data_IF_661884543912
#
_entry.id   IF_661884543912
#
_cell.length_a   1.000
_cell.length_b   1.000
_cell.length_c   1.000
_cell.angle_alpha   90.00
_cell.angle_beta   90.00
_cell.angle_gamma   90.00
#
_symmetry.space_group_name_H-M   'P 1'
#
loop_
_entity.id
_entity.type
_entity.pdbx_description
1 polymer ?
#
# COMPACT_ATOMS: atom_id res chain seq x y z
N UNK A 1 -52.06 9.91 -31.17
CA UNK A 1 -50.70 9.78 -31.65
C UNK A 1 -50.24 9.74 -30.08
N UNK A 2 -50.57 7.91 -29.28
CA UNK A 2 -49.57 7.93 -28.07
C UNK A 2 -48.28 7.75 -28.37
N UNK A 3 -46.82 8.54 -28.22
CA UNK A 3 -45.14 7.71 -28.33
C UNK A 3 -45.15 6.72 -27.16
N UNK A 4 -45.14 6.03 -27.30
CA UNK A 4 -44.59 4.69 -26.62
C UNK A 4 -42.94 5.13 -25.92
N UNK A 5 -42.75 5.44 -25.24
CA UNK A 5 -41.43 5.56 -24.73
C UNK A 5 -40.36 4.08 -24.67
N UNK A 6 -39.97 3.84 -24.98
CA UNK A 6 -39.20 2.06 -24.14
C UNK A 6 -37.74 2.86 -23.71
N UNK A 7 -37.82 2.51 -22.66
CA UNK A 7 -36.69 2.96 -21.48
C UNK A 7 -35.72 1.09 -22.12
N UNK A 8 -34.35 1.70 -22.69
CA UNK A 8 -33.54 1.44 -22.28
C UNK A 8 -32.74 0.79 -20.87
N UNK A 9 -33.23 -0.14 -20.06
CA UNK A 9 -32.46 -0.15 -19.01
C UNK A 9 -30.56 -0.86 -19.42
N UNK A 10 -29.91 -0.21 -19.67
CA UNK A 10 -28.42 -0.47 -19.27
C UNK A 10 -28.24 -0.89 -18.14
N UNK A 11 -28.08 -2.05 -18.03
CA UNK A 11 -27.28 -2.80 -17.00
C UNK A 11 -25.86 -2.61 -17.19
N UNK A 12 -25.38 -2.05 -16.10
CA UNK A 12 -23.24 -1.82 -16.38
C UNK A 12 -23.64 -2.94 -15.79
N UNK A 13 -22.60 -4.31 -16.82
CA UNK A 13 -22.42 -5.46 -16.22
C UNK A 13 -21.17 -5.24 -15.56
N UNK A 14 -20.95 -4.97 -14.04
CA UNK A 14 -20.02 -4.82 -13.29
C UNK A 14 -19.18 -5.98 -13.41
N UNK A 15 -18.16 -6.14 -14.30
CA UNK A 15 -17.20 -7.31 -13.96
C UNK A 15 -15.99 -7.08 -13.29
N UNK A 16 -16.83 -7.80 -11.95
CA UNK A 16 -15.92 -8.38 -10.70
C UNK A 16 -14.86 -8.82 -11.37
N UNK A 17 -13.54 -8.05 -11.26
CA UNK A 17 -12.35 -9.08 -11.59
C UNK A 17 -11.80 -9.62 -10.44
N UNK A 18 -12.38 -11.18 -10.65
CA UNK A 18 -11.62 -11.94 -9.74
C UNK A 18 -10.67 -12.79 -9.80
N UNK A 19 -10.16 -12.94 -8.67
CA UNK A 19 -8.36 -13.90 -9.15
C UNK A 19 -8.98 -15.33 -9.34
N UNK A 20 -8.41 -16.01 -10.17
CA UNK A 20 -8.34 -17.28 -10.14
C UNK A 20 -7.26 -18.11 -9.64
N UNK A 21 -6.28 -17.67 -9.52
CA UNK A 21 -4.51 -17.88 -9.15
C UNK A 21 -3.94 -17.15 -8.00
N UNK A 22 -3.20 -17.29 -7.29
CA UNK A 22 -2.46 -16.87 -6.45
C UNK A 22 -1.38 -15.65 -7.22
N UNK A 23 -1.00 -16.12 -8.28
CA UNK A 23 -0.07 -15.35 -8.84
C UNK A 23 -0.58 -14.05 -9.27
N UNK A 24 -1.59 -13.74 -9.37
CA UNK A 24 -2.77 -12.95 -9.53
C UNK A 24 -2.59 -11.63 -8.41
N UNK A 25 -2.84 -12.75 -7.54
CA UNK A 25 -2.49 -11.56 -5.82
C UNK A 25 -0.74 -11.08 -5.74
N UNK A 26 0.16 -11.97 -5.46
CA UNK A 26 1.08 -11.82 -5.78
C UNK A 26 1.77 -10.65 -6.47
N UNK A 27 1.37 -10.69 -7.60
CA UNK A 27 1.68 -9.25 -8.12
C UNK A 27 1.48 -8.05 -7.60
N UNK A 28 0.18 -8.11 -6.77
CA UNK A 28 -0.02 -6.60 -5.96
C UNK A 28 0.35 -6.65 -4.53
N UNK A 29 0.67 -7.73 -3.86
CA UNK A 29 1.41 -7.52 -2.61
C UNK A 29 2.19 -9.16 -2.58
N UNK A 30 3.08 -9.20 -1.91
CA UNK A 30 3.94 -10.16 -1.64
C UNK A 30 3.40 -11.34 -0.81
N UNK A 31 3.47 -12.58 -1.62
CA UNK A 31 2.77 -13.58 -0.93
C UNK A 31 1.23 -13.33 -0.64
N UNK A 32 0.10 -12.22 -1.30
CA UNK A 32 -0.58 -12.18 -1.22
C UNK A 32 -1.66 -13.44 -1.85
N UNK A 33 -3.17 -14.04 -1.54
CA UNK A 33 -3.00 -15.43 -2.19
C UNK A 33 -4.52 -15.31 -2.64
N UNK A 34 -5.61 -15.78 -3.20
CA UNK A 34 -6.71 -16.14 -4.05
C UNK A 34 -7.47 -16.75 -3.06
N UNK A 35 -8.32 -16.31 -2.98
CA UNK A 35 -9.32 -16.84 -1.95
C UNK A 35 -11.11 -16.75 -2.51
N UNK A 36 -11.86 -17.67 -3.02
CA UNK A 36 -12.75 -17.23 -3.50
C UNK A 36 -13.20 -15.68 -4.07
N UNK A 37 -12.32 -15.87 -4.93
CA UNK A 37 -11.90 -15.04 -6.24
C UNK A 37 -11.42 -13.14 -5.67
N UNK A 38 -11.35 -13.42 -4.34
CA UNK A 38 -10.43 -11.99 -3.59
C UNK A 38 -9.36 -12.66 -3.58
N UNK A 39 -8.60 -11.29 -3.75
CA UNK A 39 -6.89 -11.03 -3.11
C UNK A 39 -6.66 -11.23 -1.48
N UNK A 40 -6.44 -12.00 -0.82
CA UNK A 40 -6.31 -11.89 0.96
C UNK A 40 -5.17 -11.74 0.92
N UNK A 41 -4.63 -10.59 2.17
CA UNK A 41 -3.29 -10.25 2.01
C UNK A 41 -2.70 -11.50 2.94
N UNK A 42 -1.32 -11.65 3.20
CA UNK A 42 -0.52 -12.60 3.73
C UNK A 42 -1.01 -12.89 5.33
N UNK A 43 -0.34 -13.70 6.04
CA UNK A 43 -0.56 -14.09 7.80
C UNK A 43 0.57 -12.23 7.81
N UNK A 44 0.19 -12.29 8.91
CA UNK A 44 1.14 -11.30 9.65
C UNK A 44 0.63 -9.55 9.36
N UNK A 45 0.05 -9.29 8.42
CA UNK A 45 -0.39 -8.62 7.91
C UNK A 45 -2.16 -8.22 7.91
N UNK A 46 -2.45 -6.85 7.39
CA UNK A 46 -3.99 -6.15 7.44
C UNK A 46 -4.31 -5.66 6.56
N UNK A 47 -5.27 -6.16 5.48
CA UNK A 47 -5.73 -5.53 4.29
C UNK A 47 -6.37 -4.12 4.76
N UNK A 48 -6.13 -2.88 4.09
CA UNK A 48 -6.81 -1.57 4.03
C UNK A 48 -6.81 -0.97 2.99
N UNK A 49 -7.91 -0.30 2.64
CA UNK A 49 -8.35 0.72 1.86
C UNK A 49 -7.06 1.84 1.35
N UNK A 50 -6.58 1.45 0.15
CA UNK A 50 -5.51 2.79 -0.30
C UNK A 50 -6.82 3.70 -1.53
N UNK A 51 -6.72 5.12 -1.52
CA UNK A 51 -6.74 5.66 -2.62
C UNK A 51 -6.16 5.81 -3.63
N UNK A 52 -4.92 5.67 -3.55
CA UNK A 52 -3.64 5.58 -4.58
C UNK A 52 -3.72 4.30 -5.35
N UNK A 53 -3.81 3.06 -4.75
CA UNK A 53 -3.44 1.98 -4.97
C UNK A 53 -4.76 0.74 -4.97
N UNK A 54 -5.94 1.40 -4.52
CA UNK A 54 -7.18 0.47 -3.99
C UNK A 54 -7.19 0.07 -2.67
N UNK A 55 -6.01 -1.17 -2.47
CA UNK A 55 -5.80 -1.75 -1.07
C UNK A 55 -4.61 -2.15 -1.17
N UNK A 56 -4.29 -2.23 0.09
CA UNK A 56 -2.69 -2.52 0.46
C UNK A 56 -2.71 -3.34 1.44
N UNK A 57 -1.98 -4.12 1.78
CA UNK A 57 -1.25 -5.07 3.01
C UNK A 57 -0.36 -4.36 3.97
N UNK A 58 -0.81 -3.97 5.41
CA UNK A 58 0.06 -3.85 6.30
C UNK A 58 0.40 -4.34 7.14
N UNK A 59 1.94 -4.17 7.40
CA UNK A 59 2.51 -5.28 7.79
C UNK A 59 2.42 -5.17 9.73
N UNK A 60 2.08 -6.56 10.14
CA UNK A 60 1.94 -6.16 11.69
C UNK A 60 3.62 -6.23 12.45
N UNK A 61 4.31 -7.36 11.88
CA UNK A 61 5.75 -7.37 12.20
C UNK A 61 6.77 -6.38 11.78
N UNK A 62 7.46 -5.72 12.64
CA UNK A 62 8.62 -5.00 12.44
C UNK A 62 9.95 -5.81 11.64
N UNK A 63 10.74 -5.34 10.44
CA UNK A 63 11.46 -5.74 9.43
C UNK A 63 13.08 -5.95 10.15
N UNK A 64 12.94 -4.85 11.07
CA UNK A 64 14.28 -5.60 12.06
C UNK A 64 14.74 -6.55 13.09
N UNK A 65 13.87 -6.34 13.94
CA UNK A 65 13.11 -7.24 15.01
C UNK A 65 12.21 -8.43 14.72
N UNK A 66 11.10 -8.56 13.54
CA UNK A 66 10.08 -9.56 13.55
C UNK A 66 9.50 -9.54 14.61
N UNK A 67 9.32 -8.82 15.63
CA UNK A 67 8.44 -8.69 16.81
C UNK A 67 6.99 -7.97 16.30
N UNK A 68 6.00 -7.72 17.14
CA UNK A 68 4.60 -6.48 16.68
C UNK A 68 5.30 -4.91 16.40
N UNK A 69 5.70 -4.64 15.62
CA UNK A 69 5.85 -3.31 14.95
C UNK A 69 4.52 -2.00 15.53
N UNK A 70 5.23 -1.05 15.03
CA UNK A 70 4.03 0.10 15.49
C UNK A 70 2.95 -0.21 14.92
N UNK A 71 1.90 0.15 15.27
CA UNK A 71 0.59 0.30 14.54
C UNK A 71 0.38 1.08 13.90
N UNK A 72 1.18 2.45 14.23
CA UNK A 72 1.05 3.53 13.18
C UNK A 72 2.21 3.58 12.06
N UNK A 73 1.66 2.32 10.77
CA UNK A 73 2.64 1.86 10.15
C UNK A 73 2.24 1.90 8.76
N UNK A 74 2.79 2.91 7.97
CA UNK A 74 2.51 2.62 6.34
C UNK A 74 3.16 1.28 5.13
N UNK A 75 2.11 1.01 4.47
CA UNK A 75 2.22 -0.07 3.87
C UNK A 75 3.70 -0.56 3.16
N UNK A 76 4.54 0.47 2.90
CA UNK A 76 5.91 0.68 2.35
C UNK A 76 6.80 0.89 3.05
N UNK A 77 8.28 0.55 3.73
CA UNK A 77 8.44 -0.91 2.95
C UNK A 77 7.72 -1.63 4.40
N UNK A 78 7.60 -2.84 4.15
CA UNK A 78 6.94 -3.76 4.08
C UNK A 78 7.90 -4.21 5.66
N UNK A 79 7.20 -3.77 6.83
CA UNK A 79 7.59 -3.96 7.98
C UNK A 79 8.21 -2.63 8.74
N UNK A 80 8.49 -1.53 8.26
CA UNK A 80 9.12 -0.51 8.75
C UNK A 80 8.71 0.73 8.14
N UNK A 81 7.20 0.47 7.60
CA UNK A 81 6.27 1.77 7.19
C UNK A 81 6.05 3.08 8.07
N UNK A 82 6.31 2.62 9.55
CA UNK A 82 6.20 3.44 10.54
C UNK A 82 7.55 4.36 9.81
N UNK A 83 8.49 4.59 9.16
CA UNK A 83 9.84 5.39 9.49
C UNK A 83 9.15 6.56 8.43
N UNK A 84 8.04 5.77 7.37
CA UNK A 84 7.66 6.91 6.67
C UNK A 84 6.61 7.60 7.19
N UNK A 85 6.12 7.46 7.63
CA UNK A 85 4.65 7.80 8.06
C UNK A 85 5.18 9.11 8.35
N UNK A 86 4.20 10.21 7.45
CA UNK A 86 3.88 11.84 7.71
C UNK A 86 3.68 12.53 9.03
N UNK A 87 4.38 13.29 9.64
CA UNK A 87 3.83 14.10 10.50
C UNK A 87 3.14 15.80 9.77
N UNK A 88 1.46 15.26 10.24
CA UNK A 88 0.54 16.42 10.07
C UNK A 88 0.14 17.14 11.50
N UNK A 89 0.95 18.49 11.54
CA UNK A 89 0.56 19.11 12.53
C UNK A 89 1.19 19.10 14.03
N UNK A 90 2.14 18.43 13.81
CA UNK A 90 2.85 17.77 14.75
C UNK A 90 2.27 16.33 15.81
N UNK A 91 1.46 15.62 14.33
CA UNK A 91 0.77 14.11 14.93
C UNK A 91 0.86 13.32 13.88
N UNK A 92 1.18 12.19 13.89
CA UNK A 92 1.22 11.16 12.82
C UNK A 92 -0.13 11.04 12.11
N UNK A 93 -0.84 11.19 13.00
CA UNK A 93 -2.89 11.14 12.59
C UNK A 93 -3.60 11.90 11.66
N UNK A 94 -4.22 11.42 10.89
CA UNK A 94 -5.25 11.52 9.70
C UNK A 94 -6.52 10.76 10.08
N UNK A 95 -7.42 12.06 9.43
CA UNK A 95 -8.81 10.82 9.56
C UNK A 95 -9.32 10.39 8.18
N UNK A 96 -9.92 9.20 8.53
CA UNK A 96 -9.33 8.41 6.84
C UNK A 96 -11.14 8.68 6.47
N UNK A 97 -12.25 9.25 7.27
CA UNK A 97 -13.64 10.15 6.86
C UNK A 97 -13.67 11.50 6.02
N UNK A 98 -12.31 12.17 6.34
CA UNK A 98 -12.35 13.62 5.95
C UNK A 98 -10.98 13.29 4.55
N UNK A 99 -11.58 13.73 3.34
CA UNK A 99 -10.51 14.74 2.52
C UNK A 99 -9.44 15.36 3.06
N UNK A 100 -8.61 15.04 2.52
CA UNK A 100 -7.58 16.53 2.30
C UNK A 100 -7.12 16.76 4.10
N UNK A 101 -6.96 14.86 4.49
CA UNK A 101 -6.44 15.33 6.34
C UNK A 101 -5.03 14.63 6.19
N UNK A 102 -4.30 14.38 4.93
CA UNK A 102 -2.69 14.03 4.62
C UNK A 102 -2.25 15.52 3.97
N UNK A 103 -1.24 16.05 3.71
CA UNK A 103 -0.71 16.91 2.59
C UNK A 103 -0.49 16.12 1.72
N UNK A 104 -0.05 17.42 0.87
CA UNK A 104 -0.24 16.65 -0.95
C UNK A 104 0.79 15.69 -0.95
N UNK A 105 0.21 14.74 -1.94
CA UNK A 105 0.91 13.45 -2.43
C UNK A 105 0.95 12.49 -1.19
N UNK A 106 0.15 12.72 -0.19
CA UNK A 106 -0.28 11.22 1.13
C UNK A 106 -1.01 11.38 0.58
N UNK A 107 -2.14 10.11 1.52
CA UNK A 107 -3.43 9.37 1.92
C UNK A 107 -3.17 8.53 3.08
N UNK A 108 -4.49 8.81 3.89
CA UNK A 108 -4.54 8.38 4.91
C UNK A 108 -4.66 6.97 4.97
N UNK A 109 -4.02 6.20 5.52
CA UNK A 109 -4.07 4.73 5.69
C UNK A 109 -4.47 4.49 7.18
N UNK A 110 -5.68 3.83 7.26
CA UNK A 110 -6.18 3.17 8.74
C UNK A 110 -5.25 2.19 9.74
N UNK A 111 -5.07 3.23 10.87
CA UNK A 111 -3.99 1.93 11.69
C UNK A 111 -3.85 0.84 12.21
N UNK A 112 -2.80 -0.25 12.25
CA UNK A 112 -2.94 -1.29 12.88
C UNK A 112 -3.82 -1.64 14.12
N UNK A 113 -4.31 -0.80 14.83
CA UNK A 113 -5.18 -1.03 16.53
C UNK A 113 -5.42 0.21 16.64
N UNK A 114 -6.80 -0.03 17.70
CA UNK A 114 -7.61 0.22 18.32
C UNK A 114 -7.11 1.48 19.49
N UNK A 115 -7.00 2.51 19.18
CA UNK A 115 -6.08 3.63 20.01
C UNK A 115 -7.52 4.29 21.18
N UNK A 116 -7.30 3.88 22.39
CA UNK A 116 -8.63 4.32 23.12
C UNK A 116 -9.04 5.50 22.82
N UNK A 117 -10.23 5.73 22.52
CA UNK A 117 -10.83 6.96 22.27
C UNK A 117 -10.59 7.59 20.47
N UNK A 118 -9.91 6.86 19.43
CA UNK A 118 -9.88 6.88 18.18
C UNK A 118 -10.05 5.89 17.64
N UNK A 119 -11.34 4.80 17.33
CA UNK A 119 -11.55 3.86 16.64
C UNK A 119 -11.43 4.52 14.94
N UNK A 120 -10.68 3.85 14.36
CA UNK A 120 -10.47 4.43 13.11
C UNK A 120 -9.64 5.83 12.75
N UNK A 121 -8.59 5.87 13.64
CA UNK A 121 -7.28 6.89 13.27
C UNK A 121 -6.43 6.75 12.46
N UNK A 122 -6.18 7.07 11.63
CA UNK A 122 -5.41 6.59 10.13
C UNK A 122 -3.50 7.35 10.25
N UNK A 123 -3.20 7.27 9.67
CA UNK A 123 -1.38 7.75 9.30
C UNK A 123 -1.12 8.29 7.61
N UNK A 124 -0.90 9.50 7.79
CA UNK A 124 -0.25 9.60 6.23
C UNK A 124 1.18 9.08 5.90
N UNK A 125 0.64 8.42 4.56
CA UNK A 125 1.42 6.90 4.00
C UNK A 125 1.87 7.65 2.87
N UNK A 126 2.99 7.67 2.13
CA UNK A 126 3.34 8.17 0.71
C UNK A 126 2.02 7.57 -0.39
N UNK A 127 1.48 8.39 -1.43
CA UNK A 127 0.59 7.95 -2.28
C UNK A 127 1.37 6.92 -3.69
N UNK A 128 0.80 6.00 -4.05
CA UNK A 128 1.47 5.26 -4.84
C UNK A 128 2.57 5.81 -6.07
N UNK A 129 1.88 7.42 -6.45
CA UNK A 129 2.76 8.20 -6.87
C UNK A 129 3.97 8.65 -6.52
N UNK A 130 3.78 9.56 -5.65
CA UNK A 130 4.88 9.54 -4.74
C UNK A 130 5.93 7.93 -3.96
N UNK A 131 5.44 7.43 -3.51
CA UNK A 131 6.38 6.47 -3.47
C UNK A 131 7.32 5.88 -4.66
N UNK A 132 6.57 5.55 -5.49
CA UNK A 132 7.91 5.75 -6.84
C UNK A 132 8.63 6.43 -7.30
N UNK A 133 8.30 7.85 -6.68
CA UNK A 133 9.21 8.59 -6.91
C UNK A 133 10.53 9.27 -6.23
N UNK A 134 10.44 8.66 -4.78
CA UNK A 134 11.68 8.60 -4.14
C UNK A 134 12.78 8.32 -4.39
N UNK A 135 13.81 8.66 -3.91
CA UNK A 135 14.72 8.09 -4.01
C UNK A 135 14.77 6.96 -3.48
N UNK A 136 15.32 5.59 -3.02
CA UNK A 136 16.05 4.68 -2.47
C UNK A 136 16.86 4.94 -1.30
N UNK A 137 16.98 4.40 -0.18
CA UNK A 137 17.87 4.25 1.03
C UNK A 137 19.08 3.24 0.83
N UNK A 138 19.96 3.58 0.30
CA UNK A 138 20.64 2.08 -0.26
C UNK A 138 22.03 2.78 0.84
N UNK A 139 21.87 1.12 1.76
CA UNK A 139 22.79 1.17 2.76
C UNK A 139 24.15 0.48 2.65
N UNK A 140 25.18 1.20 2.93
CA UNK A 140 26.88 -0.13 2.49
C UNK A 140 26.56 -1.01 3.93
N UNK A 141 26.09 -1.11 4.72
CA UNK A 141 25.58 -2.31 5.91
C UNK A 141 24.43 -2.94 5.74
N UNK A 142 23.59 -2.62 4.59
CA UNK A 142 22.28 -3.43 4.15
C UNK A 142 23.20 -4.90 3.91
N UNK A 143 21.87 -6.12 4.55
CA UNK A 143 21.38 -7.05 4.32
C UNK A 143 20.45 -7.76 4.20
N UNK A 144 19.33 -6.71 3.86
CA UNK A 144 18.38 -7.37 3.39
C UNK A 144 17.97 -7.07 2.08
N UNK A 145 17.88 -7.82 1.24
CA UNK A 145 17.25 -7.50 -0.62
C UNK A 145 16.15 -6.91 -0.90
N UNK A 146 16.23 -6.07 -1.45
CA UNK A 146 15.09 -5.23 -1.98
C UNK A 146 14.95 -4.33 -3.31
N UNK A 147 13.65 -4.29 -3.68
CA UNK A 147 13.77 -3.43 -4.86
C UNK A 147 13.06 -2.16 -4.48
N UNK A 148 13.86 -1.27 -5.62
CA UNK A 148 13.47 0.47 -5.85
C UNK A 148 12.95 0.18 -7.60
N UNK A 149 12.01 1.26 -7.57
CA UNK A 149 11.64 1.73 -8.55
C UNK A 149 12.56 2.72 -9.05
N UNK A 150 13.35 3.09 -9.96
CA UNK A 150 14.54 4.41 -10.83
C UNK A 150 13.73 4.87 -11.80
N UNK A 151 12.69 4.38 -11.91
CA UNK A 151 12.17 5.86 -13.14
C UNK A 151 11.65 4.73 -14.27
N UNK A 152 12.35 3.96 -14.75
CA UNK A 152 12.21 2.97 -15.78
C UNK A 152 11.86 1.57 -15.59
N UNK A 153 12.64 1.04 -14.36
CA UNK A 153 12.84 -0.11 -14.37
C UNK A 153 13.05 -0.37 -12.90
N UNK A 154 12.28 -1.68 -12.31
CA UNK A 154 12.89 -2.00 -10.57
C UNK A 154 13.95 -2.55 -10.68
N UNK A 155 14.78 -1.86 -9.68
CA UNK A 155 16.07 -2.65 -9.56
C UNK A 155 16.69 -3.05 -8.24
N UNK A 156 17.32 -4.02 -7.89
CA UNK A 156 17.51 -5.04 -6.49
C UNK A 156 18.78 -3.85 -5.79
N UNK A 157 18.69 -3.53 -4.35
CA UNK A 157 19.62 -3.01 -3.75
C UNK A 157 19.41 -3.46 -2.06
N UNK A 158 20.63 -3.11 -1.69
CA UNK A 158 20.64 -3.65 0.02
C UNK A 158 20.30 -3.00 1.09
N UNK A 159 19.12 -3.05 1.55
CA UNK A 159 18.95 -1.99 2.48
C UNK A 159 18.99 -2.63 4.32
N UNK A 160 19.42 -1.94 4.91
CA UNK A 160 19.67 -2.16 6.31
C UNK A 160 18.06 -1.50 6.91
N UNK A 161 17.09 -2.77 7.51
CA UNK A 161 16.03 -2.05 8.48
C UNK A 161 16.63 -1.71 9.55
N UNK A 162 17.76 -1.68 10.49
CA UNK A 162 17.85 -1.31 11.78
C UNK A 162 18.34 0.20 11.64
N UNK A 163 18.67 0.78 10.39
CA UNK A 163 18.79 2.39 10.23
C UNK A 163 17.08 3.05 10.63
N UNK A 164 17.09 3.75 11.20
CA UNK A 164 16.40 5.19 11.76
C UNK A 164 15.71 5.95 10.35
N UNK A 165 16.52 5.38 8.82
CA UNK A 165 15.64 6.31 7.95
C UNK A 165 15.34 5.29 6.76
N UNK A 166 13.98 5.79 6.13
CA UNK A 166 13.71 4.88 4.85
C UNK A 166 13.27 5.57 3.70
N UNK A 167 12.90 5.08 2.68
CA UNK A 167 11.59 5.97 2.20
C UNK A 167 10.52 4.58 1.59
N UNK A 168 9.59 5.03 1.07
CA UNK A 168 8.54 4.03 0.26
C UNK A 168 8.35 3.05 -0.92
N UNK A 169 9.73 3.48 -1.31
CA UNK A 169 10.74 2.88 -2.65
C UNK A 169 11.46 1.94 -2.21
N UNK A 170 10.78 0.83 -1.49
CA UNK A 170 11.41 -0.36 -0.81
C UNK A 170 10.37 -1.26 -1.25
N UNK A 171 10.25 -2.39 -1.74
CA UNK A 171 9.36 -3.20 -2.39
C UNK A 171 10.41 -4.95 -1.88
N UNK A 172 9.30 -5.92 -1.43
CA UNK A 172 10.49 -7.25 -0.89
C UNK A 172 10.39 -7.78 -2.38
N UNK A 173 9.70 -7.79 -3.11
CA UNK A 173 9.83 -8.17 -4.58
C UNK A 173 9.41 -7.93 -6.28
N UNK A 174 10.69 -7.96 -7.22
CA UNK A 174 10.62 -7.42 -8.15
C UNK A 174 9.05 -7.23 -8.93
N UNK A 175 8.62 -8.03 -8.59
CA UNK A 175 7.08 -8.39 -9.33
C UNK A 175 6.04 -7.47 -8.56
N UNK A 176 5.93 -7.12 -7.66
CA UNK A 176 5.68 -6.13 -6.69
C UNK A 176 5.57 -4.85 -6.84
N UNK A 177 7.11 -4.34 -6.82
CA UNK A 177 7.81 -3.13 -7.62
C UNK A 177 6.99 -2.56 -9.05
N UNK A 178 7.13 -3.81 -9.88
CA UNK A 178 6.91 -3.64 -11.33
C UNK A 178 5.67 -2.92 -11.05
N UNK A 179 4.49 -4.28 -10.80
CA UNK A 179 3.00 -3.92 -10.86
C UNK A 179 2.48 -2.72 -9.94
N UNK A 180 3.48 -1.89 -9.17
CA UNK A 180 3.05 -0.85 -8.21
C UNK A 180 3.44 0.26 -8.86
N UNK A 181 4.88 0.13 -9.79
CA UNK A 181 5.32 1.34 -10.73
C UNK A 181 4.96 1.68 -11.73
N UNK A 182 5.19 0.29 -12.45
CA UNK A 182 5.32 0.71 -14.15
C UNK A 182 3.48 0.81 -14.53
N UNK A 183 2.43 0.21 -13.46
CA UNK A 183 1.26 -0.05 -14.27
C UNK A 183 0.70 1.42 -14.35
N UNK A 184 0.29 2.43 -14.71
CA UNK A 184 0.04 3.39 -14.90
C UNK A 184 -1.75 3.39 -15.27
N UNK A 185 -2.39 1.99 -15.38
CA UNK A 185 -3.94 2.10 -14.96
C UNK A 185 -3.87 1.64 -13.32
N UNK A 186 -4.69 2.73 -12.91
CA UNK A 186 -5.75 2.60 -12.04
C UNK A 186 -6.31 0.95 -11.94
N UNK A 187 -5.50 0.03 -11.45
CA UNK A 187 -6.59 -1.20 -11.49
C UNK A 187 -7.62 -0.90 -10.97
N UNK A 188 -8.68 -1.65 -11.67
CA UNK A 188 -10.38 -0.56 -11.19
C UNK A 188 -10.87 -1.25 -9.69
#
# INVERSE_FOLDING_TARGET
MKRLFVVFLFVAIVVVHSCKEDSECECHWPRAFCRNGRCVCPKNTIRRKSDSYNWVCVSLLDAASGMIGSPFSCPLPEGAGHMVAQIQDGQTLCNPRKKDTCPKHYECIITVGAISGQANAGVCCPRREEACRQEPIISSDGWLIRWYFDGNDCKMFNWNPEKNTTTANNFTTKQHCESYCQNNNKQI
#
